data_IF_001097892785
#
_entry.id   IF_001097892785
#
_cell.length_a   1.000
_cell.length_b   1.000
_cell.length_c   1.000
_cell.angle_alpha   90.00
_cell.angle_beta   90.00
_cell.angle_gamma   90.00
#
_symmetry.space_group_name_H-M   'P 1'
#
loop_
_entity.id
_entity.type
_entity.pdbx_description
1 polymer ?
#
# COMPACT_ATOMS: atom_id res chain seq x y z
N UNK A 1 24.10 2.84 -19.38
CA UNK A 1 24.11 1.20 -19.05
C UNK A 1 22.75 0.71 -19.16
N UNK A 2 22.86 -0.51 -19.44
CA UNK A 2 21.45 -1.57 -19.41
C UNK A 2 21.80 -2.23 -18.11
N UNK A 3 20.72 -2.60 -17.34
CA UNK A 3 20.42 -3.42 -16.07
C UNK A 3 19.08 -4.27 -16.69
N UNK A 4 19.45 -5.46 -16.82
CA UNK A 4 17.80 -6.44 -16.92
C UNK A 4 17.84 -7.47 -16.22
N UNK A 5 16.55 -7.83 -15.70
CA UNK A 5 16.66 -9.11 -14.57
C UNK A 5 15.51 -10.27 -15.61
N UNK A 6 15.51 -11.37 -15.00
CA UNK A 6 14.67 -12.87 -15.73
C UNK A 6 14.90 -13.19 -13.84
N UNK A 7 13.70 -13.61 -13.93
CA UNK A 7 12.79 -14.43 -12.62
C UNK A 7 11.93 -15.68 -13.12
N UNK A 8 12.06 -16.47 -12.31
CA UNK A 8 10.81 -17.75 -12.31
C UNK A 8 10.89 -18.06 -11.04
N UNK A 9 9.40 -18.39 -10.53
CA UNK A 9 8.89 -19.03 -9.24
C UNK A 9 7.71 -19.85 -10.06
N UNK A 10 7.82 -20.81 -9.19
CA UNK A 10 6.83 -21.87 -9.34
C UNK A 10 6.31 -22.14 -7.73
N UNK A 11 4.95 -22.56 -7.27
CA UNK A 11 4.20 -22.27 -5.79
C UNK A 11 2.72 -23.45 -5.45
N UNK A 12 3.01 -24.52 -4.92
CA UNK A 12 2.20 -25.00 -4.62
C UNK A 12 1.39 -24.74 -3.27
N UNK A 13 0.13 -24.62 -3.33
CA UNK A 13 -0.78 -23.98 -2.15
C UNK A 13 -1.78 -24.90 -1.73
N UNK A 14 -2.42 -25.06 -0.33
CA UNK A 14 -3.01 -26.04 -0.28
C UNK A 14 -3.59 -25.24 1.15
N UNK A 15 -4.94 -24.90 1.01
CA UNK A 15 -5.74 -24.17 2.04
C UNK A 15 -6.98 -24.86 2.83
N UNK A 16 -7.15 -24.93 3.99
CA UNK A 16 -8.27 -25.54 4.38
C UNK A 16 -9.01 -24.46 5.25
N UNK A 17 -9.78 -24.01 4.55
CA UNK A 17 -11.03 -22.86 5.36
C UNK A 17 -12.21 -23.81 6.14
N UNK A 18 -12.47 -23.09 7.15
CA UNK A 18 -13.80 -23.62 8.08
C UNK A 18 -15.06 -23.69 7.18
N UNK A 19 -15.17 -23.08 6.02
CA UNK A 19 -16.48 -23.29 6.09
C UNK A 19 -16.34 -24.44 4.38
N UNK A 20 -17.81 -25.85 3.94
CA UNK A 20 -18.17 -26.52 3.56
C UNK A 20 -17.79 -25.98 2.18
N UNK A 21 -18.25 -25.07 1.33
CA UNK A 21 -18.46 -24.75 -0.17
C UNK A 21 -17.04 -24.02 -0.60
N UNK A 22 -16.57 -24.94 -1.11
CA UNK A 22 -15.57 -24.72 -1.84
C UNK A 22 -13.99 -24.25 -0.70
N UNK A 23 -14.23 -24.83 0.66
CA UNK A 23 -13.18 -24.35 1.55
C UNK A 23 -11.84 -24.47 1.55
N UNK A 24 -11.52 -26.36 0.85
CA UNK A 24 -10.19 -27.02 0.46
C UNK A 24 -9.81 -26.02 -0.91
N UNK A 25 -9.12 -25.35 -0.69
CA UNK A 25 -8.33 -24.85 -2.01
C UNK A 25 -7.05 -25.17 -2.38
N UNK A 26 -6.68 -25.36 -3.71
CA UNK A 26 -5.66 -26.18 -4.27
C UNK A 26 -5.09 -24.96 -5.98
N UNK A 27 -3.88 -24.99 -5.53
CA UNK A 27 -3.54 -23.86 -6.49
C UNK A 27 -1.69 -24.10 -6.51
N UNK A 28 -1.93 -23.98 -7.80
CA UNK A 28 -0.24 -24.71 -8.46
C UNK A 28 -0.18 -23.48 -8.99
N UNK A 29 0.81 -22.58 -9.02
CA UNK A 29 0.88 -21.12 -9.67
C UNK A 29 2.46 -21.62 -10.18
N UNK A 30 2.66 -21.08 -11.37
CA UNK A 30 3.67 -20.89 -12.51
C UNK A 30 4.22 -19.23 -12.46
N UNK A 31 4.94 -18.55 -12.29
CA UNK A 31 5.14 -16.81 -12.07
C UNK A 31 6.80 -16.36 -12.70
N UNK A 32 6.72 -16.01 -13.81
CA UNK A 32 7.66 -15.50 -14.38
C UNK A 32 7.89 -14.28 -14.67
N UNK A 33 9.00 -13.24 -14.77
CA UNK A 33 9.25 -12.07 -15.29
C UNK A 33 10.30 -11.60 -15.28
N UNK A 34 10.67 -10.97 -16.89
CA UNK A 34 11.54 -10.22 -17.12
C UNK A 34 11.57 -8.93 -17.66
N UNK A 35 12.61 -7.91 -17.42
CA UNK A 35 12.46 -6.86 -17.27
C UNK A 35 14.05 -5.95 -18.16
N UNK A 36 13.64 -4.76 -19.01
CA UNK A 36 15.25 -4.26 -18.86
C UNK A 36 15.00 -3.04 -18.77
N UNK A 37 16.10 -2.09 -18.51
CA UNK A 37 16.15 -0.68 -18.49
C UNK A 37 17.12 -0.34 -18.80
N UNK A 38 17.22 1.16 -19.75
CA UNK A 38 18.58 1.78 -20.18
C UNK A 38 17.90 3.06 -19.36
N UNK A 39 19.83 3.26 -18.81
CA UNK A 39 19.79 4.73 -18.06
C UNK A 39 20.69 5.68 -18.87
N UNK A 40 20.82 6.57 -18.81
CA UNK A 40 21.03 7.48 -19.45
C UNK A 40 21.63 8.59 -18.46
N UNK A 41 22.85 9.16 -17.79
CA UNK A 41 22.98 10.18 -17.23
C UNK A 41 24.16 11.56 -18.31
N UNK A 42 23.74 12.12 -17.80
CA UNK A 42 23.81 13.45 -18.93
C UNK A 42 24.24 14.76 -18.06
N UNK A 43 25.36 15.04 -18.05
CA UNK A 43 26.08 15.84 -16.88
C UNK A 43 26.21 17.41 -17.36
N UNK A 44 25.87 18.52 -17.41
CA UNK A 44 26.15 19.85 -17.46
C UNK A 44 26.45 20.58 -17.06
N UNK A 45 27.06 21.81 -17.08
CA UNK A 45 28.03 22.40 -16.08
C UNK A 45 26.97 23.44 -15.02
N UNK A 46 25.52 23.09 -15.33
CA UNK A 46 24.76 23.66 -13.69
C UNK A 46 23.15 23.11 -13.38
N UNK A 47 23.80 21.76 -13.93
CA UNK A 47 22.70 20.65 -14.09
C UNK A 47 23.23 19.26 -14.58
N UNK A 48 22.31 18.05 -13.53
CA UNK A 48 22.60 16.85 -13.69
C UNK A 48 21.40 16.20 -14.24
N UNK A 49 21.11 15.50 -15.62
CA UNK A 49 20.01 14.88 -16.06
C UNK A 49 20.34 13.26 -16.07
N UNK A 50 18.95 12.59 -15.71
CA UNK A 50 19.21 11.36 -15.84
C UNK A 50 18.06 11.11 -16.70
N UNK A 51 17.81 9.71 -18.07
CA UNK A 51 17.07 9.58 -18.65
C UNK A 51 16.80 8.01 -18.24
N UNK A 52 15.54 7.48 -17.93
CA UNK A 52 15.66 6.19 -17.89
C UNK A 52 14.01 5.96 -18.42
N UNK A 53 14.27 4.36 -20.01
CA UNK A 53 13.62 4.19 -20.83
C UNK A 53 13.37 2.74 -20.56
N UNK A 54 12.11 2.03 -19.97
CA UNK A 54 12.31 0.80 -19.25
C UNK A 54 10.94 0.01 -20.10
N UNK A 55 10.87 -1.47 -19.81
CA UNK A 55 10.13 -2.49 -20.35
C UNK A 55 9.80 -3.72 -19.00
N UNK A 56 8.94 -3.66 -18.79
CA UNK A 56 8.70 -4.77 -17.91
C UNK A 56 7.40 -5.94 -18.46
N UNK A 57 7.94 -7.20 -18.26
CA UNK A 57 6.84 -7.84 -18.84
C UNK A 57 6.58 -9.18 -17.49
N UNK A 58 5.57 -9.59 -17.11
CA UNK A 58 5.41 -10.44 -16.62
C UNK A 58 4.06 -11.57 -16.58
N UNK A 59 4.20 -12.82 -16.34
CA UNK A 59 2.93 -13.95 -16.40
C UNK A 59 3.32 -14.65 -15.60
N UNK A 60 1.90 -14.49 -15.07
CA UNK A 60 1.26 -15.25 -14.34
C UNK A 60 0.32 -16.49 -14.45
N UNK A 61 0.45 -17.43 -14.19
CA UNK A 61 -0.46 -18.75 -14.39
C UNK A 61 -1.01 -19.47 -12.96
N UNK A 62 -2.22 -19.44 -13.20
CA UNK A 62 -2.80 -20.44 -11.49
C UNK A 62 -3.84 -21.58 -12.33
N UNK A 63 -3.29 -22.94 -11.77
CA UNK A 63 -4.49 -24.12 -11.56
C UNK A 63 -5.04 -23.83 -10.30
N UNK A 64 -5.98 -23.92 -10.56
CA UNK A 64 -6.89 -23.18 -8.87
C UNK A 64 -8.00 -24.48 -9.18
N UNK A 65 -7.94 -24.64 -8.38
CA UNK A 65 -8.85 -26.25 -7.47
C UNK A 65 -9.92 -26.08 -6.45
N UNK A 66 -10.89 -25.82 -6.15
CA UNK A 66 -11.65 -25.82 -5.15
C UNK A 66 -12.84 -26.93 -4.90
N UNK A 67 -12.61 -27.82 -3.46
CA UNK A 67 -13.45 -28.38 -3.17
C UNK A 67 -14.15 -28.55 -2.09
N UNK A 68 -15.34 -29.11 -1.96
CA UNK A 68 -16.08 -28.80 -0.16
C UNK A 68 -15.10 -29.33 0.79
N UNK A 69 -15.53 -29.26 1.93
CA UNK A 69 -14.86 -28.82 2.67
C UNK A 69 -15.87 -29.84 4.02
N UNK A 70 -15.51 -31.08 3.23
CA UNK A 70 -16.30 -32.25 4.76
C UNK A 70 -15.24 -32.93 5.62
N UNK A 71 -15.37 -31.23 7.09
CA UNK A 71 -14.72 -31.99 8.24
C UNK A 71 -13.25 -31.88 8.27
N UNK A 72 -12.24 -30.86 7.00
CA UNK A 72 -11.36 -31.40 7.28
C UNK A 72 -10.95 -32.27 5.82
N UNK A 73 -11.97 -33.50 5.14
CA UNK A 73 -11.97 -34.20 4.18
C UNK A 73 -12.04 -33.56 3.10
N UNK A 74 -11.13 -33.74 2.01
CA UNK A 74 -11.52 -33.68 0.27
C UNK A 74 -12.86 -33.94 0.10
N UNK A 75 -13.66 -33.08 -0.43
CA UNK A 75 -14.91 -33.07 -0.79
C UNK A 75 -15.01 -33.67 -2.95
N UNK A 76 -16.19 -32.86 -3.20
CA UNK A 76 -16.44 -32.83 -4.00
C UNK A 76 -15.56 -31.48 -4.88
N UNK A 77 -14.93 -31.47 -6.03
CA UNK A 77 -14.93 -30.57 -6.86
C UNK A 77 -15.72 -29.12 -6.73
N UNK A 78 -15.85 -28.24 -6.39
CA UNK A 78 -16.65 -26.57 -6.92
C UNK A 78 -15.79 -26.01 -7.72
N UNK A 79 -14.61 -26.13 -7.87
CA UNK A 79 -13.89 -25.55 -8.89
C UNK A 79 -12.46 -26.00 -9.57
N UNK A 80 -12.65 -25.94 -10.90
CA UNK A 80 -11.28 -26.58 -11.82
C UNK A 80 -11.19 -25.11 -13.15
N UNK A 81 -10.15 -24.54 -12.74
CA UNK A 81 -9.71 -23.49 -13.75
C UNK A 81 -8.46 -23.00 -14.03
N UNK A 82 -7.89 -22.73 -14.62
CA UNK A 82 -6.80 -21.98 -15.29
C UNK A 82 -6.41 -20.42 -15.22
N UNK A 83 -6.37 -19.86 -14.46
CA UNK A 83 -6.16 -18.76 -14.14
C UNK A 83 -5.19 -17.54 -15.16
N UNK A 84 -4.90 -16.83 -15.63
CA UNK A 84 -4.20 -16.37 -16.29
C UNK A 84 -3.94 -14.32 -15.77
N UNK A 85 -2.33 -14.04 -15.57
CA UNK A 85 -2.38 -12.52 -15.18
C UNK A 85 -1.31 -12.21 -15.88
N UNK A 86 -1.22 -11.36 -17.10
CA UNK A 86 0.04 -10.97 -17.87
C UNK A 86 0.04 -9.53 -18.05
N UNK A 87 0.92 -8.80 -17.40
CA UNK A 87 1.45 -7.58 -17.43
C UNK A 87 2.46 -7.36 -18.30
N UNK A 88 2.32 -5.84 -19.02
CA UNK A 88 3.50 -5.51 -19.91
C UNK A 88 3.53 -3.68 -19.40
N UNK A 89 4.56 -3.65 -18.83
CA UNK A 89 4.72 -2.10 -18.57
C UNK A 89 5.93 -1.32 -19.39
N UNK A 90 5.53 -0.18 -19.88
CA UNK A 90 6.41 0.13 -20.30
C UNK A 90 6.35 2.03 -19.30
N UNK A 91 7.81 2.03 -19.54
CA UNK A 91 7.81 3.70 -18.96
C UNK A 91 9.15 4.86 -19.37
N UNK A 92 8.85 6.03 -19.44
CA UNK A 92 10.23 6.66 -19.40
C UNK A 92 10.41 7.75 -17.90
N UNK A 93 11.43 7.78 -17.64
CA UNK A 93 11.26 8.70 -16.00
C UNK A 93 12.29 9.59 -16.57
N UNK A 94 12.33 11.12 -16.17
CA UNK A 94 13.24 12.42 -16.77
C UNK A 94 13.36 12.77 -14.97
N UNK A 95 14.64 12.79 -14.49
CA UNK A 95 15.02 13.95 -13.58
C UNK A 95 16.11 14.60 -13.86
N UNK A 96 16.27 16.05 -13.27
CA UNK A 96 17.08 16.71 -13.84
C UNK A 96 17.45 17.37 -11.94
N UNK A 97 18.20 17.88 -11.82
CA UNK A 97 18.79 18.24 -10.54
C UNK A 97 19.83 19.59 -10.83
N UNK A 98 19.43 20.68 -10.58
CA UNK A 98 20.20 22.16 -10.58
C UNK A 98 21.14 22.20 -9.88
N UNK A 99 22.09 23.17 -10.33
CA UNK A 99 22.89 23.85 -9.45
C UNK A 99 22.40 24.87 -8.65
N UNK A 100 21.25 25.62 -8.84
CA UNK A 100 19.75 26.23 -7.92
C UNK A 100 19.76 25.73 -6.65
N UNK A 101 19.47 23.95 -6.52
CA UNK A 101 18.80 23.64 -5.68
C UNK A 101 17.53 22.58 -6.12
N UNK A 102 16.84 23.04 -7.25
CA UNK A 102 15.94 22.71 -7.78
C UNK A 102 15.92 21.53 -8.21
N UNK A 103 14.87 19.99 -8.04
CA UNK A 103 15.01 18.85 -8.55
C UNK A 103 13.48 18.82 -9.47
N UNK A 104 13.83 18.24 -10.25
CA UNK A 104 12.37 18.17 -10.90
C UNK A 104 12.65 16.75 -11.16
N UNK A 105 11.39 15.85 -11.04
CA UNK A 105 11.21 14.35 -11.95
C UNK A 105 10.28 14.32 -12.06
N UNK A 106 9.90 13.61 -13.65
CA UNK A 106 8.66 13.66 -14.41
C UNK A 106 8.32 11.89 -14.80
N UNK A 107 7.58 11.27 -14.74
CA UNK A 107 7.35 10.32 -15.81
C UNK A 107 6.14 9.88 -16.28
N UNK A 108 6.43 9.09 -17.17
CA UNK A 108 4.96 8.12 -17.73
C UNK A 108 5.47 6.88 -17.40
N UNK A 109 4.04 5.88 -17.21
CA UNK A 109 3.90 4.45 -17.88
C UNK A 109 2.94 4.07 -17.87
N UNK A 110 2.77 2.97 -19.04
CA UNK A 110 1.89 2.30 -19.52
C UNK A 110 1.76 1.00 -19.35
N UNK A 111 0.68 1.13 -19.14
CA UNK A 111 0.48 -0.96 -18.49
C UNK A 111 -0.76 -1.62 -19.21
N UNK A 112 -0.42 -2.42 -19.72
CA UNK A 112 -1.37 -3.25 -20.10
C UNK A 112 -1.69 -4.51 -19.11
N UNK A 113 -2.65 -4.71 -19.10
CA UNK A 113 -2.83 -6.22 -18.04
C UNK A 113 -3.99 -7.01 -18.45
N UNK A 114 -3.48 -8.68 -19.21
CA UNK A 114 -4.91 -9.33 -20.33
C UNK A 114 -4.84 -10.45 -18.59
N UNK A 115 -6.15 -10.44 -17.97
CA UNK A 115 -6.07 -11.11 -17.15
C UNK A 115 -7.71 -12.36 -17.62
N UNK A 116 -7.58 -13.48 -17.23
CA UNK A 116 -8.83 -14.13 -17.77
C UNK A 116 -8.59 -15.78 -17.12
N UNK A 117 -9.22 -16.71 -17.20
CA UNK A 117 -9.74 -18.23 -17.38
C UNK A 117 -9.60 -18.51 -18.43
N UNK A 118 -8.77 -19.29 -18.97
CA UNK A 118 -9.45 -20.25 -20.23
C UNK A 118 -8.78 -19.09 -21.21
N UNK A 119 -8.66 -19.60 -22.30
CA UNK A 119 -7.70 -19.19 -23.57
C UNK A 119 -9.25 -17.34 -24.33
N UNK A 120 -10.69 -17.79 -24.28
CA UNK A 120 -11.85 -17.23 -24.63
C UNK A 120 -12.07 -15.84 -23.60
N UNK A 121 -11.53 -16.15 -22.24
CA UNK A 121 -12.19 -15.10 -21.62
C UNK A 121 -11.56 -14.10 -20.88
N UNK A 122 -10.60 -13.18 -21.31
CA UNK A 122 -9.51 -12.18 -21.44
C UNK A 122 -10.49 -10.94 -21.02
N UNK A 123 -10.03 -10.41 -20.07
CA UNK A 123 -10.34 -9.05 -19.65
C UNK A 123 -9.06 -8.12 -19.82
N UNK A 124 -9.12 -7.36 -20.50
CA UNK A 124 -8.23 -6.20 -21.19
C UNK A 124 -8.28 -5.36 -19.92
N UNK A 125 -6.91 -4.56 -19.57
CA UNK A 125 -6.85 -3.27 -18.20
C UNK A 125 -5.80 -2.76 -18.80
N UNK A 126 -5.54 -1.37 -19.31
CA UNK A 126 -4.69 -0.41 -19.69
C UNK A 126 -5.00 0.74 -18.83
N UNK A 127 -3.88 1.26 -18.41
CA UNK A 127 -3.68 2.63 -17.97
C UNK A 127 -2.08 3.56 -18.02
N UNK A 128 -2.53 4.39 -18.19
CA UNK A 128 -1.07 5.51 -18.06
C UNK A 128 -1.11 5.98 -16.90
N UNK A 129 -0.54 5.98 -16.60
CA UNK A 129 0.39 6.85 -14.83
C UNK A 129 1.51 7.52 -15.22
N UNK A 130 0.98 9.05 -15.34
CA UNK A 130 1.39 10.16 -14.96
C UNK A 130 2.32 10.41 -13.51
N UNK A 131 3.59 10.69 -13.65
CA UNK A 131 4.15 11.61 -12.34
C UNK A 131 4.97 12.62 -12.12
N UNK A 132 5.04 13.18 -11.43
CA UNK A 132 5.63 14.39 -11.64
C UNK A 132 6.23 14.80 -9.90
N UNK A 133 7.21 14.88 -9.95
CA UNK A 133 7.94 15.53 -8.64
C UNK A 133 8.70 16.78 -8.03
N UNK A 134 8.77 17.80 -8.01
CA UNK A 134 9.30 19.01 -7.85
C UNK A 134 10.00 18.99 -6.17
N UNK A 135 11.30 19.02 -5.81
CA UNK A 135 12.22 19.61 -4.89
C UNK A 135 12.58 20.44 -4.78
N UNK A 136 12.84 21.68 -3.67
CA UNK A 136 13.71 22.85 -3.97
C UNK A 136 14.31 23.09 -2.46
N UNK A 137 15.52 22.83 -2.65
CA UNK A 137 16.64 23.20 -1.08
C UNK A 137 16.83 24.71 -1.23
N UNK A 138 16.29 25.00 -0.11
CA UNK A 138 15.66 26.86 0.69
C UNK A 138 17.34 27.13 0.68
N UNK A 139 17.99 26.13 1.21
CA UNK A 139 19.32 26.32 2.02
C UNK A 139 20.05 24.57 2.34
N UNK A 140 21.24 24.41 2.68
CA UNK A 140 21.48 22.95 3.07
C UNK A 140 21.17 22.74 3.71
N UNK A 141 19.68 23.00 4.76
CA UNK A 141 19.03 22.26 5.71
C UNK A 141 17.68 22.25 5.44
N UNK A 142 17.07 22.75 4.40
CA UNK A 142 15.94 23.17 4.40
C UNK A 142 14.89 22.83 2.77
N UNK A 143 14.56 21.75 2.99
CA UNK A 143 13.86 21.25 1.46
C UNK A 143 11.93 21.72 1.40
N UNK A 144 11.61 22.16 0.25
CA UNK A 144 10.35 22.25 -0.09
C UNK A 144 10.24 20.85 -0.87
N UNK A 145 8.94 20.32 -1.02
CA UNK A 145 8.95 19.78 -2.28
C UNK A 145 7.20 19.45 -2.57
N UNK A 146 7.09 18.82 -3.44
CA UNK A 146 5.54 18.93 -4.04
C UNK A 146 6.27 17.35 -4.85
N UNK A 147 4.54 16.06 -4.61
CA UNK A 147 4.86 15.25 -5.93
C UNK A 147 2.95 15.12 -6.24
N UNK A 148 2.99 14.71 -7.28
CA UNK A 148 1.88 14.36 -7.83
C UNK A 148 2.14 12.73 -8.65
N UNK A 149 1.33 11.82 -8.21
CA UNK A 149 1.25 10.45 -8.85
C UNK A 149 0.09 10.11 -9.16
N UNK A 150 -0.19 8.95 -10.69
CA UNK A 150 -1.87 8.84 -10.78
C UNK A 150 -0.95 6.62 -9.98
N UNK A 151 -2.16 5.94 -9.90
CA UNK A 151 -1.53 4.48 -9.88
C UNK A 151 -3.27 4.19 -9.97
N UNK A 152 -2.59 2.71 -10.61
CA UNK A 152 -3.72 1.82 -11.14
C UNK A 152 -3.75 0.32 -10.25
N UNK A 153 -4.59 -0.09 -9.63
CA UNK A 153 -4.37 -1.24 -9.73
C UNK A 153 -6.07 -2.25 -10.11
N UNK A 154 -5.61 -3.36 -11.03
CA UNK A 154 -6.48 -4.26 -11.36
C UNK A 154 -6.70 -4.99 -10.05
N UNK A 155 -8.13 -5.84 -10.11
CA UNK A 155 -8.39 -6.81 -9.45
C UNK A 155 -7.69 -7.99 -9.57
N UNK A 156 -7.36 -8.41 -8.12
CA UNK A 156 -6.72 -9.73 -7.99
C UNK A 156 -7.02 -10.94 -8.64
N UNK A 157 -6.78 -12.04 -9.28
CA UNK A 157 -6.90 -13.26 -9.43
C UNK A 157 -7.93 -14.00 -8.44
N UNK A 158 -7.89 -13.81 -7.04
CA UNK A 158 -9.10 -14.50 -6.07
C UNK A 158 -9.72 -13.55 -6.12
N UNK A 159 -10.03 -11.85 -6.14
CA UNK A 159 -11.39 -11.29 -6.10
C UNK A 159 -11.58 -11.85 -7.14
N UNK A 160 -11.34 -11.91 -8.52
CA UNK A 160 -12.01 -12.22 -10.06
C UNK A 160 -12.63 -13.44 -9.64
N UNK A 161 -11.87 -14.41 -8.93
CA UNK A 161 -12.36 -15.82 -9.18
C UNK A 161 -13.70 -16.16 -7.45
N UNK A 162 -13.38 -15.22 -6.84
CA UNK A 162 -14.68 -15.38 -5.98
C UNK A 162 -16.07 -14.36 -6.43
N UNK A 163 -16.67 -15.18 -7.26
CA UNK A 163 -17.46 -14.57 -8.26
C UNK A 163 -18.80 -15.11 -7.22
N UNK A 164 -19.63 -13.97 -7.49
CA UNK A 164 -20.92 -14.16 -6.50
C UNK A 164 -21.83 -14.91 -7.51
N UNK A 165 -22.16 -14.69 -8.37
CA UNK A 165 -22.97 -15.45 -9.85
C UNK A 165 -22.72 -16.48 -10.06
N UNK A 166 -21.46 -17.38 -9.46
CA UNK A 166 -21.21 -19.04 -9.71
C UNK A 166 -19.96 -18.78 -9.78
N UNK A 167 -19.35 -20.01 -11.41
CA UNK A 167 -17.80 -20.44 -11.65
C UNK A 167 -17.62 -19.11 -12.29
N UNK A 168 -16.57 -18.92 -12.65
CA UNK A 168 -15.02 -18.03 -13.55
C UNK A 168 -15.08 -16.94 -13.22
N UNK A 169 -14.75 -15.11 -13.62
CA UNK A 169 -14.37 -14.25 -13.09
C UNK A 169 -15.20 -13.93 -12.96
N UNK A 170 -15.68 -12.69 -11.87
CA UNK A 170 -16.70 -11.96 -11.79
C UNK A 170 -16.12 -10.59 -12.84
N UNK A 171 -16.74 -10.35 -13.78
CA UNK A 171 -16.33 -9.77 -14.90
C UNK A 171 -16.51 -8.20 -14.83
N UNK A 172 -17.54 -7.47 -13.35
CA UNK A 172 -17.83 -6.68 -13.23
C UNK A 172 -16.91 -5.77 -12.37
N UNK A 173 -15.87 -6.83 -11.96
CA UNK A 173 -15.24 -6.00 -10.86
C UNK A 173 -14.37 -4.82 -11.96
N UNK A 174 -14.30 -3.73 -11.78
CA UNK A 174 -13.23 -2.79 -12.60
C UNK A 174 -11.58 -2.13 -11.90
N UNK A 175 -10.90 -1.93 -12.17
CA UNK A 175 -9.53 -1.30 -11.62
C UNK A 175 -10.05 -0.30 -10.89
N UNK A 176 -9.23 -0.05 -9.56
CA UNK A 176 -9.07 1.16 -8.73
C UNK A 176 -8.46 2.04 -9.78
N UNK A 177 -8.52 3.48 -9.37
CA UNK A 177 -7.68 4.36 -10.74
C UNK A 177 -7.39 5.18 -8.87
N UNK A 178 -6.03 5.60 -8.72
CA UNK A 178 -5.86 6.91 -7.73
C UNK A 178 -5.17 7.80 -8.16
N UNK A 179 -5.27 9.38 -7.74
CA UNK A 179 -4.51 10.31 -7.64
C UNK A 179 -3.95 10.77 -6.49
N UNK A 180 -2.51 10.60 -6.44
CA UNK A 180 -2.31 11.48 -5.18
C UNK A 180 -1.32 12.95 -5.13
N UNK A 181 -1.67 13.55 -4.29
CA UNK A 181 -1.03 15.06 -3.99
C UNK A 181 -0.45 15.69 -3.16
N UNK A 182 0.97 15.74 -3.16
CA UNK A 182 1.58 16.21 -1.99
C UNK A 182 2.38 17.20 -1.96
N UNK A 183 2.09 17.88 -0.60
CA UNK A 183 3.25 19.09 -0.42
C UNK A 183 4.01 19.23 0.84
N UNK A 184 5.17 19.28 0.72
CA UNK A 184 5.88 19.18 2.31
C UNK A 184 7.20 20.03 2.51
N UNK A 185 7.54 19.90 3.62
CA UNK A 185 9.31 20.75 4.08
C UNK A 185 9.50 20.10 5.26
N UNK A 186 10.82 19.05 4.62
CA UNK A 186 11.76 19.12 5.53
C UNK A 186 13.01 19.98 5.78
N UNK A 187 13.26 19.81 7.03
CA UNK A 187 14.12 20.41 7.84
C UNK A 187 15.00 19.27 8.54
N UNK A 188 16.55 19.61 8.34
CA UNK A 188 17.32 18.90 9.40
C UNK A 188 18.49 19.84 9.89
N UNK A 189 18.60 20.41 11.02
CA UNK A 189 19.52 20.93 11.75
C UNK A 189 19.73 20.38 12.77
N UNK A 190 21.35 20.56 13.37
CA UNK A 190 21.60 20.24 14.66
C UNK A 190 20.88 19.71 15.60
N UNK A 191 20.19 19.79 16.19
CA UNK A 191 19.59 19.26 16.98
C UNK A 191 17.66 18.68 16.60
N UNK A 192 17.57 19.19 15.36
CA UNK A 192 16.24 18.80 15.13
C UNK A 192 16.47 18.20 13.76
N UNK A 193 15.22 17.31 13.39
CA UNK A 193 15.16 17.18 12.38
C UNK A 193 13.03 17.06 11.99
N UNK A 194 12.50 17.28 10.81
CA UNK A 194 11.19 17.12 10.98
C UNK A 194 10.85 17.19 9.39
N UNK A 195 9.98 16.46 9.47
CA UNK A 195 8.89 16.85 7.52
C UNK A 195 7.44 16.55 8.12
N UNK A 196 6.90 17.63 7.24
CA UNK A 196 5.47 17.52 7.66
C UNK A 196 4.86 17.68 5.93
N UNK A 197 3.97 16.96 5.62
CA UNK A 197 3.14 16.84 4.75
C UNK A 197 2.01 17.00 4.80
N UNK A 198 1.28 17.52 4.08
CA UNK A 198 -0.41 17.35 3.16
C UNK A 198 -0.26 16.92 2.27
N UNK A 199 -1.18 15.98 2.54
CA UNK A 199 -1.94 15.59 0.85
C UNK A 199 -3.07 14.94 1.16
N UNK A 200 -3.55 15.03 -0.35
CA UNK A 200 -4.95 14.35 -0.88
C UNK A 200 -4.96 13.51 -2.06
N UNK A 201 -5.54 12.87 -1.72
CA UNK A 201 -5.91 11.29 -2.49
C UNK A 201 -7.18 11.06 -2.56
N UNK A 202 -7.51 11.01 -4.41
CA UNK A 202 -8.74 10.65 -4.60
C UNK A 202 -8.74 9.22 -5.19
N UNK A 203 -9.30 8.04 -5.41
CA UNK A 203 -9.99 6.99 -6.01
C UNK A 203 -11.29 6.65 -6.03
N UNK A 204 -10.88 6.07 -7.34
CA UNK A 204 -12.47 5.94 -8.30
C UNK A 204 -12.38 4.14 -8.09
N UNK A 205 -13.70 3.43 -8.14
CA UNK A 205 -13.72 2.13 -8.09
C UNK A 205 -12.94 1.44 -7.13
N UNK A 206 -12.36 1.95 -6.10
CA UNK A 206 -11.66 1.02 -4.88
C UNK A 206 -12.76 -0.05 -4.58
N UNK A 207 -12.00 -1.41 -4.09
CA UNK A 207 -12.27 -3.07 -3.93
C UNK A 207 -12.50 -3.37 -2.96
N UNK A 208 -13.80 -3.55 -2.56
CA UNK A 208 -14.26 -3.77 -0.80
C UNK A 208 -14.43 -5.18 -1.19
N UNK A 209 -14.22 -5.88 0.15
CA UNK A 209 -15.05 -7.13 0.25
C UNK A 209 -16.04 -6.91 0.97
N UNK A 210 -17.21 -8.05 0.37
CA UNK A 210 -18.42 -8.21 1.55
C UNK A 210 -18.76 -9.88 1.62
N UNK A 211 -19.51 -9.93 2.33
CA UNK A 211 -20.21 -11.30 2.35
C UNK A 211 -22.04 -11.30 2.03
N UNK A 212 -21.84 -12.62 1.45
CA UNK A 212 -23.59 -12.67 1.22
C UNK A 212 -24.05 -13.80 2.31
N UNK A 213 -25.08 -13.72 2.91
CA UNK A 213 -25.19 -14.71 3.89
C UNK A 213 -25.49 -15.96 3.52
N UNK A 214 -26.05 -16.85 2.24
CA UNK A 214 -25.93 -17.69 1.67
C UNK A 214 -24.60 -18.67 1.65
N UNK A 215 -23.49 -17.72 1.77
CA UNK A 215 -21.63 -18.20 1.60
C UNK A 215 -21.05 -17.11 2.98
N UNK A 216 -21.53 -17.45 4.55
CA UNK A 216 -20.98 -16.86 5.47
C UNK A 216 -19.70 -17.13 5.86
N UNK A 217 -18.83 -16.26 6.01
CA UNK A 217 -17.32 -16.42 6.44
C UNK A 217 -16.98 -16.42 4.69
N UNK A 218 -17.22 -16.29 3.62
CA UNK A 218 -16.48 -16.32 2.67
C UNK A 218 -16.70 -14.70 2.14
N UNK A 219 -15.90 -14.11 1.79
CA UNK A 219 -15.70 -13.15 1.11
C UNK A 219 -15.96 -12.41 -0.50
N UNK A 220 -16.64 -12.20 -0.82
CA UNK A 220 -16.86 -11.77 -2.33
C UNK A 220 -16.28 -10.43 -2.20
N UNK A 221 -16.36 -9.80 -3.82
CA UNK A 221 -15.89 -8.24 -3.87
C UNK A 221 -16.27 -7.59 -5.07
N UNK A 222 -16.56 -6.06 -4.46
CA UNK A 222 -17.27 -5.15 -5.81
C UNK A 222 -16.55 -3.81 -5.84
N UNK A 223 -16.77 -3.10 -6.91
CA UNK A 223 -16.37 -1.92 -6.84
C UNK A 223 -16.91 -1.03 -6.13
N UNK A 224 -16.81 -0.30 -4.46
CA UNK A 224 -17.29 1.06 -4.45
C UNK A 224 -17.20 2.41 -5.13
N UNK A 225 -18.19 3.59 -5.55
CA UNK A 225 -17.91 4.50 -5.80
C UNK A 225 -16.50 4.88 -6.13
N UNK A 226 -16.42 6.60 -5.42
CA UNK A 226 -15.19 7.32 -4.99
C UNK A 226 -14.83 7.38 -4.02
N UNK A 227 -13.74 7.90 -3.44
CA UNK A 227 -13.18 7.89 -2.08
C UNK A 227 -12.61 9.15 -1.95
N UNK A 228 -12.53 10.50 -1.01
CA UNK A 228 -11.68 11.56 -1.16
C UNK A 228 -10.72 11.05 0.69
N UNK A 229 -9.36 10.90 0.47
CA UNK A 229 -8.80 11.17 1.66
C UNK A 229 -7.79 12.04 1.65
N UNK A 230 -7.73 13.06 2.54
CA UNK A 230 -6.64 14.30 2.66
C UNK A 230 -6.30 13.98 4.44
N UNK A 231 -4.95 14.82 4.83
CA UNK A 231 -4.54 14.74 5.69
C UNK A 231 -2.84 15.19 5.63
N UNK A 232 -2.62 15.58 6.99
CA UNK A 232 -1.51 16.07 7.30
C UNK A 232 -0.82 15.32 8.21
N UNK A 233 0.44 15.11 7.87
CA UNK A 233 1.58 14.29 8.81
C UNK A 233 2.56 15.19 9.21
N UNK A 234 3.26 14.69 10.85
CA UNK A 234 4.48 15.78 11.25
C UNK A 234 5.59 14.15 11.86
N UNK A 235 6.32 14.20 10.80
CA UNK A 235 7.26 13.16 11.55
C UNK A 235 8.29 14.50 11.92
N UNK A 236 8.67 14.10 13.32
CA UNK A 236 9.90 15.03 14.15
C UNK A 236 10.71 14.30 15.12
N UNK A 237 12.29 14.64 15.11
CA UNK A 237 13.08 14.14 15.82
C UNK A 237 13.97 15.16 16.71
N UNK A 238 13.98 15.55 17.79
CA UNK A 238 14.52 16.60 18.48
C UNK A 238 15.96 15.50 19.89
N UNK A 239 16.91 16.11 19.26
CA UNK A 239 18.31 15.15 19.40
C UNK A 239 18.87 16.33 20.67
N UNK A 240 19.00 15.68 21.85
CA UNK A 240 19.33 16.15 23.42
C UNK A 240 20.16 15.58 24.10
N UNK A 241 21.45 16.10 25.19
CA UNK A 241 22.51 15.57 25.65
C UNK A 241 22.45 14.11 26.27
N UNK A 242 20.91 14.12 26.77
CA UNK A 242 20.60 12.89 27.51
C UNK A 242 20.10 12.06 26.45
N UNK A 243 19.75 11.58 25.13
CA UNK A 243 18.87 11.19 24.47
C UNK A 243 18.18 11.82 23.21
N UNK A 244 17.15 11.45 22.52
CA UNK A 244 16.08 11.85 21.72
C UNK A 244 14.45 11.78 21.90
N UNK A 245 14.30 13.04 21.16
CA UNK A 245 12.42 12.75 21.29
C UNK A 245 12.10 12.39 19.90
N UNK A 246 11.50 11.32 19.54
CA UNK A 246 10.74 11.31 18.37
C UNK A 246 9.52 11.63 18.41
N UNK A 247 8.64 11.86 17.29
CA UNK A 247 7.10 12.50 17.54
C UNK A 247 6.65 11.89 16.01
N UNK A 248 5.82 11.24 16.08
CA UNK A 248 4.60 11.19 14.54
C UNK A 248 3.05 11.25 14.89
N UNK A 249 2.63 12.35 14.11
CA UNK A 249 1.63 13.31 14.50
C UNK A 249 1.50 12.86 12.91
N UNK A 250 -0.45 11.84 12.87
CA UNK A 250 -1.76 12.12 11.79
C UNK A 250 -2.34 12.55 12.15
N UNK A 251 -3.12 13.52 11.18
CA UNK A 251 -4.58 14.45 11.46
C UNK A 251 -4.96 13.78 9.91
N UNK A 252 -5.88 12.70 9.71
CA UNK A 252 -6.43 12.65 8.81
C UNK A 252 -7.98 12.59 8.51
N UNK A 253 -8.75 12.69 7.13
CA UNK A 253 -10.24 12.58 6.78
C UNK A 253 -10.72 11.67 5.72
N UNK A 254 -10.94 10.77 5.88
CA UNK A 254 -11.32 9.68 5.08
C UNK A 254 -12.76 9.11 4.38
N UNK A 255 -12.92 9.66 3.76
CA UNK A 255 -14.62 10.02 2.94
C UNK A 255 -15.18 8.89 1.78
N UNK A 256 -16.15 8.17 1.73
CA UNK A 256 -17.10 8.16 0.59
C UNK A 256 -17.76 8.99 -0.14
N UNK A 257 -17.03 9.17 -1.56
CA UNK A 257 -17.71 10.44 -2.40
C UNK A 257 -18.86 10.50 -3.23
N UNK A 258 -19.02 8.87 -3.76
CA UNK A 258 -19.91 8.36 -4.27
C UNK A 258 -20.43 6.96 -4.18
N UNK A 259 -20.38 6.68 -2.75
CA UNK A 259 -21.03 5.22 -2.92
C UNK A 259 -22.52 4.97 -2.33
N UNK A 260 -23.31 3.80 -3.17
CA UNK A 260 -24.75 3.65 -2.83
C UNK A 260 -24.31 1.89 -2.65
N UNK A 261 -24.90 1.78 -1.56
CA UNK A 261 -25.35 -0.01 -1.04
C UNK A 261 -26.32 -0.33 -0.39
N UNK A 262 -27.06 -1.15 -1.44
CA UNK A 262 -28.66 -1.68 -0.68
C UNK A 262 -29.94 -0.62 -0.56
N UNK A 263 -29.25 0.51 -1.38
CA UNK A 263 -30.37 1.66 -1.67
C UNK A 263 -29.88 2.94 -0.52
N UNK A 264 -29.02 2.11 0.45
CA UNK A 264 -27.57 3.48 1.37
C UNK A 264 -27.34 4.47 0.51
N UNK A 265 -27.38 5.16 0.67
CA UNK A 265 -26.11 6.53 0.01
C UNK A 265 -25.24 6.72 1.65
N UNK A 266 -24.16 6.13 1.35
CA UNK A 266 -23.13 6.02 2.44
C UNK A 266 -22.20 7.30 1.88
N UNK A 267 -22.70 8.65 0.94
CA UNK A 267 -21.77 9.68 0.76
C UNK A 267 -21.74 10.27 1.27
N UNK A 268 -20.23 11.06 1.82
CA UNK A 268 -19.70 11.67 2.80
C UNK A 268 -19.56 11.54 3.84
N UNK A 269 -19.90 9.91 4.11
CA UNK A 269 -19.49 9.21 5.79
C UNK A 269 -18.12 8.79 5.86
N UNK A 270 -17.49 8.45 7.03
CA UNK A 270 -16.22 7.87 7.18
C UNK A 270 -15.85 6.59 6.75
N UNK A 271 -14.98 6.60 5.86
CA UNK A 271 -14.51 5.41 5.50
C UNK A 271 -14.06 4.26 7.38
N UNK A 272 -14.48 3.33 7.32
CA UNK A 272 -14.09 2.33 8.93
C UNK A 272 -13.04 1.90 8.88
N UNK A 273 -12.29 2.30 10.31
CA UNK A 273 -11.19 1.23 10.58
C UNK A 273 -10.20 2.35 10.65
N UNK A 274 -10.51 3.13 10.14
CA UNK A 274 -9.49 5.09 10.23
C UNK A 274 -9.31 5.70 11.24
N UNK A 275 -8.35 5.53 12.14
CA UNK A 275 -8.58 7.03 12.64
C UNK A 275 -8.60 7.98 12.22
N UNK A 276 -9.10 9.41 13.31
CA UNK A 276 -9.05 10.68 12.79
C UNK A 276 -7.94 11.37 12.82
N UNK A 277 -6.61 10.82 14.05
CA UNK A 277 -5.81 11.30 14.36
C UNK A 277 -4.90 10.12 14.94
N UNK A 278 -3.74 10.16 15.20
CA UNK A 278 -3.06 9.31 15.80
C UNK A 278 -1.84 9.99 16.25
N UNK A 279 -1.44 9.33 17.21
CA UNK A 279 0.15 10.48 17.97
C UNK A 279 0.77 9.45 18.91
N UNK A 280 2.16 9.42 18.08
CA UNK A 280 3.18 8.18 18.55
C UNK A 280 4.67 9.32 19.16
N UNK A 281 4.76 9.33 20.38
CA UNK A 281 5.51 10.00 20.74
C UNK A 281 6.88 8.65 21.98
N UNK A 282 7.91 8.51 21.51
CA UNK A 282 8.93 7.58 21.79
C UNK A 282 10.10 8.86 22.23
N UNK A 283 10.34 8.61 23.76
CA UNK A 283 11.21 9.41 24.35
C UNK A 283 12.02 8.43 24.91
N UNK A 284 13.50 8.19 24.33
CA UNK A 284 14.62 7.62 24.49
C UNK A 284 15.72 8.31 25.21
N UNK A 285 15.87 7.66 26.20
CA UNK A 285 16.83 8.21 27.20
C UNK A 285 18.35 6.98 26.89
N UNK A 286 19.59 7.69 27.21
CA UNK A 286 20.93 7.19 27.12
C UNK A 286 21.56 7.61 28.13
N UNK A 287 20.75 6.14 29.27
CA UNK A 287 21.09 6.83 31.09
C UNK A 287 22.73 6.09 31.11
N UNK A 288 23.37 5.55 30.12
CA UNK A 288 24.78 5.70 30.18
C UNK A 288 25.05 4.94 28.66
N UNK A 289 26.37 4.73 28.42
CA UNK A 289 26.86 4.08 27.61
C UNK A 289 26.30 2.42 26.97
N UNK A 290 25.49 1.50 27.89
CA UNK A 290 25.01 0.44 28.17
C UNK A 290 23.83 0.52 28.41
N UNK A 291 23.51 1.95 28.87
CA UNK A 291 21.74 1.35 29.42
C UNK A 291 21.00 2.28 28.35
N UNK A 292 20.03 2.17 28.31
CA UNK A 292 18.84 2.91 27.39
C UNK A 292 17.32 2.77 28.44
N UNK A 293 16.55 3.75 28.19
CA UNK A 293 15.49 4.03 28.81
C UNK A 293 14.68 4.53 27.77
N UNK A 294 13.48 3.59 27.43
CA UNK A 294 12.44 4.26 26.45
C UNK A 294 11.47 4.46 26.85
N UNK A 295 10.59 5.79 26.70
CA UNK A 295 9.22 5.39 27.34
C UNK A 295 8.54 6.05 25.88
N UNK A 296 7.38 5.14 25.50
CA UNK A 296 6.61 5.30 24.26
C UNK A 296 5.37 5.62 25.18
N UNK A 297 4.51 6.46 24.12
CA UNK A 297 2.83 6.70 24.28
C UNK A 297 2.61 6.70 22.77
N UNK A 298 1.36 6.32 22.51
CA UNK A 298 0.36 5.97 21.57
C UNK A 298 -1.09 5.80 21.75
N UNK A 299 -1.28 7.78 21.11
CA UNK A 299 -2.70 8.20 21.04
C UNK A 299 -3.56 7.21 19.44
N UNK A 300 -4.32 6.87 19.82
CA UNK A 300 -5.54 6.39 18.87
C UNK A 300 -6.90 7.02 18.47
N UNK A 301 -7.15 7.76 18.08
CA UNK A 301 -8.58 8.38 17.52
C UNK A 301 -9.27 7.29 17.34
N UNK A 302 -10.45 7.95 17.42
CA UNK A 302 -11.73 7.76 17.11
C UNK A 302 -12.04 7.71 15.56
N UNK A 303 -12.80 6.43 15.62
CA UNK A 303 -12.87 5.91 14.08
C UNK A 303 -14.16 4.92 14.03
N UNK A 304 -14.63 5.01 12.84
CA UNK A 304 -16.61 3.61 12.77
C UNK A 304 -15.57 2.71 13.02
N UNK A 305 -17.17 1.75 13.03
CA UNK A 305 -16.25 0.06 12.66
C UNK A 305 -17.63 -0.03 11.72
N UNK A 306 -18.31 0.44 11.45
CA UNK A 306 -19.27 0.60 10.11
C UNK A 306 -19.31 1.21 8.90
N UNK A 307 -19.75 0.82 7.92
CA UNK A 307 -19.89 2.00 6.43
C UNK A 307 -21.31 3.03 6.66
N UNK A 308 -21.80 2.92 8.62
CA UNK A 308 -23.39 3.74 8.27
C UNK A 308 -22.29 4.53 9.34
N UNK A 309 -21.44 4.43 9.74
CA UNK A 309 -20.81 5.78 11.30
C UNK A 309 -21.95 5.60 12.10
N UNK A 310 -22.63 4.70 12.43
CA UNK A 310 -23.70 4.01 13.54
C UNK A 310 -22.52 3.75 14.92
N UNK A 311 -21.63 2.74 14.72
CA UNK A 311 -20.95 2.07 15.58
C UNK A 311 -19.43 3.01 15.74
N UNK A 312 -19.23 4.22 17.06
CA UNK A 312 -18.24 4.62 17.52
C UNK A 312 -17.42 4.13 18.05
N UNK A 313 -16.63 3.55 17.70
CA UNK A 313 -14.82 3.13 18.68
C UNK A 313 -14.40 4.28 19.38
N UNK A 314 -14.18 4.68 20.32
CA UNK A 314 -13.64 5.55 21.00
C UNK A 314 -11.98 5.29 21.05
N UNK A 315 -11.46 6.82 21.40
CA UNK A 315 -10.46 7.05 21.27
C UNK A 315 -9.53 5.74 22.86
N UNK A 316 -7.97 5.97 22.64
CA UNK A 316 -7.24 4.95 23.56
C UNK A 316 -6.04 5.32 23.22
N UNK A 317 -5.32 5.52 24.61
CA UNK A 317 -3.48 5.42 24.89
C UNK A 317 -3.27 4.18 25.24
N UNK A 318 -1.89 3.69 24.56
CA UNK A 318 -0.89 3.03 24.45
C UNK A 318 -0.16 3.58 25.48
N UNK A 319 0.51 2.85 26.68
CA UNK A 319 1.87 3.43 27.60
C UNK A 319 2.71 2.48 27.64
N UNK A 320 4.03 2.47 27.00
CA UNK A 320 4.88 1.24 26.65
C UNK A 320 6.21 1.96 27.47
N UNK A 321 6.81 1.18 28.65
CA UNK A 321 8.30 1.54 29.34
C UNK A 321 9.29 0.39 29.32
N UNK A 322 10.36 0.49 28.39
CA UNK A 322 11.47 -0.90 28.45
C UNK A 322 12.71 0.18 28.51
N UNK A 323 13.70 -0.47 29.86
CA UNK A 323 14.83 -0.45 30.36
C UNK A 323 15.65 -1.33 29.29
N UNK A 324 16.73 -1.37 28.71
CA UNK A 324 17.50 -2.18 28.35
C UNK A 324 18.70 -1.88 28.83
N UNK A 325 19.50 -3.11 29.18
CA UNK A 325 20.73 -3.03 29.13
C UNK A 325 22.11 -4.19 28.84
N UNK A 326 22.99 -3.04 27.72
CA UNK A 326 24.34 -4.56 27.66
C UNK A 326 24.82 -5.07 28.60
N UNK A 327 24.73 -6.29 28.65
CA UNK A 327 25.57 -6.90 29.70
C UNK A 327 26.64 -7.54 29.73
N UNK A 328 27.14 -8.20 27.84
CA UNK A 328 28.31 -8.43 27.28
C UNK A 328 28.31 -8.15 26.26
N UNK A 329 29.39 -7.93 25.08
CA UNK A 329 29.74 -7.35 24.33
C UNK A 329 28.53 -7.60 22.86
N UNK A 330 27.74 -8.61 23.24
CA UNK A 330 26.96 -9.01 22.59
C UNK A 330 25.39 -9.49 22.72
N UNK A 331 25.12 -9.19 24.35
CA UNK A 331 23.80 -9.91 24.87
C UNK A 331 23.21 -8.32 25.33
N UNK A 332 21.95 -8.60 25.42
CA UNK A 332 21.30 -7.49 25.98
C UNK A 332 20.05 -8.41 26.50
N UNK A 333 20.44 -7.26 28.42
CA UNK A 333 19.33 -7.50 28.92
C UNK A 333 18.10 -6.64 28.90
N UNK A 334 16.83 -6.72 28.43
CA UNK A 334 15.24 -6.35 28.18
C UNK A 334 14.81 -6.43 29.33
N UNK A 335 13.87 -5.20 29.99
CA UNK A 335 12.71 -5.64 30.32
C UNK A 335 11.54 -4.46 29.99
N UNK A 336 10.44 -4.89 30.03
CA UNK A 336 8.89 -3.73 29.57
C UNK A 336 8.27 -3.87 30.12
N UNK A 337 6.95 -3.10 30.35
CA UNK A 337 5.47 -2.94 30.60
C UNK A 337 5.04 -2.59 29.77
N UNK A 338 3.44 -3.02 29.48
CA UNK A 338 2.63 -2.32 28.05
C UNK A 338 1.49 -2.10 29.20
#
# INVERSE_FOLDING_TARGET
YFDSYFFYQNRDFLSKLPFNFGGIISLERNYYGLGTKFTKNINYENRNKTLVLGVDHLNQSDDRKRFKNNFGIKGENTLDQLEKFITTGIYIVNQASYSSGLNVRYGIRYEINNIGFDSSNMINLDKLNPSLGLSYSLNSTDNIFFSFGTSFETPTLNELSNNPNGTGFNKDLKSNNSSNYEIGWRKAFASIAFEAVAYITTSDNEILPYEIEEFAGKNFYRNVGSTFRRGFELNSQLFFKAGRLNLSYTLSKNQFKNFVIDGDDLSDKLIPGIPSQMLEIDLIFKLSRKRTLILSNRLIGERYADNLNETLIGSYNIFNIKYSKEVLRNSEFSIGAN
#
